data_IF_909603367410
#
_entry.id   IF_909603367410
#
_cell.length_a   1.000
_cell.length_b   1.000
_cell.length_c   1.000
_cell.angle_alpha   90.00
_cell.angle_beta   90.00
_cell.angle_gamma   90.00
#
_symmetry.space_group_name_H-M   'P 1'
#
loop_
_entity.id
_entity.type
_entity.pdbx_description
1 polymer ?
#
# COMPACT_ATOMS: atom_id res chain seq x y z
N UNK A 1 20.15 -1.56 -11.38
CA UNK A 1 19.67 -1.50 -10.23
C UNK A 1 20.25 -1.82 -8.99
N UNK A 2 20.98 -0.52 -8.47
CA UNK A 2 21.57 -0.54 -7.18
C UNK A 2 21.62 -1.28 -6.31
N UNK A 3 22.27 -2.30 -5.08
CA UNK A 3 21.78 -3.24 -4.42
C UNK A 3 21.04 -2.04 -3.27
N UNK A 4 20.25 -2.83 -2.54
CA UNK A 4 19.08 -2.30 -1.70
C UNK A 4 20.18 -1.75 -0.08
N UNK A 5 20.06 -0.62 0.45
CA UNK A 5 20.83 -0.17 1.70
C UNK A 5 20.68 -1.77 2.51
N UNK A 6 21.63 -2.33 3.03
CA UNK A 6 22.06 -3.51 3.92
C UNK A 6 21.06 -3.07 5.55
N UNK A 7 20.99 -1.86 5.32
CA UNK A 7 20.27 -1.51 7.12
C UNK A 7 18.58 -1.66 6.55
N UNK A 8 18.46 -1.76 5.77
CA UNK A 8 16.88 -1.48 5.32
C UNK A 8 16.27 -2.81 4.58
N UNK A 9 16.83 -3.20 4.40
CA UNK A 9 16.39 -4.32 3.08
C UNK A 9 15.66 -5.51 4.48
N UNK A 10 16.42 -5.82 5.68
CA UNK A 10 15.85 -6.94 6.68
C UNK A 10 14.17 -5.88 6.88
N UNK A 11 13.97 -4.53 7.00
CA UNK A 11 12.81 -3.77 7.35
C UNK A 11 11.41 -4.45 6.46
N UNK A 12 12.07 -4.27 4.80
CA UNK A 12 11.48 -4.08 3.82
C UNK A 12 10.64 -5.87 3.54
N UNK A 13 11.51 -6.73 3.73
CA UNK A 13 11.37 -8.00 3.60
C UNK A 13 10.36 -7.97 4.51
N UNK A 14 10.62 -8.04 5.97
CA UNK A 14 9.44 -8.59 7.06
C UNK A 14 8.01 -7.64 7.28
N UNK A 15 8.12 -6.27 6.42
CA UNK A 15 6.77 -5.96 6.29
C UNK A 15 5.90 -6.97 4.68
N UNK A 16 7.20 -6.96 3.95
CA UNK A 16 6.50 -7.82 2.60
C UNK A 16 5.92 -8.88 3.46
N UNK A 17 6.32 -9.96 4.24
CA UNK A 17 6.46 -11.40 5.06
C UNK A 17 5.09 -11.13 5.77
N UNK A 18 4.63 -10.05 6.32
CA UNK A 18 3.67 -9.91 7.43
C UNK A 18 1.93 -9.59 6.51
N UNK A 19 2.30 -9.57 5.08
CA UNK A 19 1.05 -9.54 4.23
C UNK A 19 0.31 -11.08 4.58
N UNK A 20 1.89 -12.61 4.35
CA UNK A 20 0.79 -13.79 4.21
C UNK A 20 0.51 -13.87 5.89
N UNK A 21 0.80 -13.82 6.67
CA UNK A 21 0.24 -13.26 8.13
C UNK A 21 -0.74 -12.57 8.72
N UNK A 22 -1.63 -12.17 8.00
CA UNK A 22 -2.49 -11.08 8.35
C UNK A 22 -3.52 -11.42 9.32
N UNK A 23 -3.88 -12.77 9.03
CA UNK A 23 -5.34 -13.49 9.42
C UNK A 23 -4.51 -14.23 11.03
N UNK A 24 -3.50 -14.81 11.24
CA UNK A 24 -3.02 -15.54 12.29
C UNK A 24 -2.17 -15.23 12.93
N UNK A 25 -1.29 -13.93 12.46
CA UNK A 25 0.13 -13.46 13.04
C UNK A 25 1.39 -14.46 12.80
N UNK A 26 2.46 -13.52 13.17
CA UNK A 26 3.92 -14.12 13.16
C UNK A 26 4.36 -14.33 14.23
N UNK A 27 5.21 -15.59 14.46
CA UNK A 27 6.34 -15.07 15.40
C UNK A 27 7.58 -14.57 14.69
N UNK A 28 8.76 -14.38 15.79
CA UNK A 28 10.10 -14.55 15.14
C UNK A 28 10.57 -15.89 14.32
N UNK A 29 10.17 -16.66 14.75
CA UNK A 29 10.94 -17.83 14.13
C UNK A 29 9.93 -17.78 13.04
N UNK A 30 8.91 -17.50 12.43
CA UNK A 30 8.36 -17.84 11.42
C UNK A 30 8.31 -16.77 9.99
N UNK A 31 8.93 -15.12 10.63
CA UNK A 31 9.49 -14.44 9.72
C UNK A 31 11.04 -14.34 9.56
N UNK A 32 11.63 -15.27 10.31
CA UNK A 32 13.11 -15.17 10.32
C UNK A 32 13.33 -16.36 9.34
N UNK A 33 11.84 -17.48 9.18
CA UNK A 33 12.29 -18.52 7.89
C UNK A 33 11.32 -17.81 6.76
N UNK A 34 10.88 -17.13 6.84
CA UNK A 34 10.30 -16.17 5.43
C UNK A 34 10.91 -15.26 4.82
N UNK A 35 11.72 -14.41 5.76
CA UNK A 35 12.91 -13.86 5.19
C UNK A 35 13.94 -14.22 5.42
N UNK A 36 14.28 -15.46 5.30
CA UNK A 36 15.88 -16.21 5.06
C UNK A 36 16.86 -15.39 6.26
N UNK A 37 16.28 -15.06 7.03
CA UNK A 37 17.48 -13.99 8.10
C UNK A 37 17.11 -14.98 9.63
N UNK A 38 17.48 -14.43 10.44
CA UNK A 38 17.84 -14.54 12.17
C UNK A 38 16.71 -13.70 12.74
N UNK A 39 15.91 -14.45 14.00
CA UNK A 39 15.30 -13.57 14.65
C UNK A 39 15.81 -12.52 15.53
N UNK A 40 17.12 -12.58 15.56
CA UNK A 40 17.52 -11.17 16.18
C UNK A 40 17.47 -10.01 14.92
N UNK A 41 17.45 -10.25 14.09
CA UNK A 41 16.87 -9.64 12.65
C UNK A 41 16.05 -8.82 12.74
N UNK A 42 14.99 -10.12 12.63
CA UNK A 42 13.70 -9.56 12.93
C UNK A 42 13.22 -8.84 14.17
N UNK A 43 13.61 -9.03 15.22
CA UNK A 43 13.27 -8.22 15.80
C UNK A 43 13.85 -6.43 16.06
N UNK A 44 14.83 -6.09 15.48
CA UNK A 44 15.23 -5.06 15.32
C UNK A 44 14.31 -4.85 14.33
N UNK A 45 13.63 -5.37 12.84
CA UNK A 45 12.83 -5.08 12.08
C UNK A 45 11.50 -4.81 11.89
N UNK A 46 10.97 -5.25 13.34
CA UNK A 46 9.52 -5.47 13.97
C UNK A 46 9.55 -4.61 14.80
N UNK A 47 10.62 -3.72 15.39
CA UNK A 47 10.41 -2.98 15.93
C UNK A 47 10.20 -1.34 15.46
N UNK A 48 11.48 -1.49 14.08
CA UNK A 48 11.22 -0.25 13.35
C UNK A 48 10.04 -0.40 13.15
N UNK A 49 9.66 -1.11 12.66
CA UNK A 49 8.13 -1.48 11.85
C UNK A 49 6.83 -0.88 13.13
N UNK A 50 7.01 -1.06 14.14
CA UNK A 50 5.82 -0.78 15.02
C UNK A 50 6.02 0.49 15.47
N UNK A 51 7.83 1.01 15.92
CA UNK A 51 7.40 2.62 16.82
C UNK A 51 6.91 3.51 14.74
N UNK A 52 6.91 2.89 13.77
CA UNK A 52 6.42 3.66 12.38
C UNK A 52 5.13 3.26 11.96
N UNK A 53 4.28 2.65 13.08
CA UNK A 53 2.87 2.23 12.94
C UNK A 53 2.33 1.40 12.05
N UNK A 54 3.35 0.38 11.47
CA UNK A 54 2.78 -0.64 10.35
C UNK A 54 2.87 -1.99 10.24
N UNK A 55 3.50 -2.15 11.59
CA UNK A 55 3.08 -3.50 12.19
C UNK A 55 3.04 -3.57 13.91
N UNK A 56 2.13 -4.25 14.39
CA UNK A 56 1.74 -4.22 15.91
C UNK A 56 1.88 -5.64 16.42
N UNK A 57 2.34 -6.11 17.89
CA UNK A 57 2.41 -6.95 18.39
C UNK A 57 1.39 -7.49 19.04
N UNK A 58 0.52 -8.45 19.37
CA UNK A 58 -0.10 -8.71 19.85
C UNK A 58 0.40 -9.26 21.60
N UNK A 59 -0.46 -8.86 22.50
CA UNK A 59 -0.20 -8.97 24.01
C UNK A 59 -0.01 -10.02 24.49
N UNK A 60 -1.21 -11.13 24.39
CA UNK A 60 -1.50 -11.93 24.24
C UNK A 60 -0.90 -13.08 24.13
N UNK A 61 -0.61 -12.72 22.40
CA UNK A 61 0.31 -14.46 22.29
C UNK A 61 1.28 -13.93 21.81
N UNK A 62 2.17 -12.27 21.56
CA UNK A 62 3.30 -12.05 21.03
C UNK A 62 3.44 -12.00 19.72
N UNK A 63 2.30 -12.66 19.10
CA UNK A 63 2.87 -12.56 17.43
C UNK A 63 2.30 -10.99 16.86
N UNK A 64 3.51 -11.16 15.78
CA UNK A 64 3.11 -9.46 14.75
C UNK A 64 1.94 -9.72 13.93
N UNK A 65 1.70 -8.53 13.97
CA UNK A 65 0.36 -8.73 12.58
C UNK A 65 0.50 -7.05 12.04
N UNK A 66 0.34 -7.13 10.73
CA UNK A 66 -0.04 -5.63 9.99
C UNK A 66 -0.89 -4.84 10.62
N UNK A 67 -0.63 -3.59 10.45
CA UNK A 67 -1.37 -2.53 11.06
C UNK A 67 -2.52 -2.42 9.89
N UNK A 68 -3.68 -1.58 10.00
CA UNK A 68 -4.38 -0.92 8.87
C UNK A 68 -4.15 -0.09 8.49
N UNK A 69 -2.96 0.64 8.93
CA UNK A 69 -2.21 2.13 8.64
C UNK A 69 -1.59 1.60 7.36
N UNK A 70 -0.93 0.30 7.23
CA UNK A 70 -0.22 -0.31 5.91
C UNK A 70 -0.78 -0.67 4.74
N UNK A 71 -2.21 -1.33 5.68
CA UNK A 71 -3.45 -1.95 4.31
C UNK A 71 -3.59 -0.56 3.64
N UNK A 72 -3.95 0.60 3.88
CA UNK A 72 -4.46 1.79 3.47
C UNK A 72 -3.88 2.26 2.16
N UNK A 73 -2.88 2.01 2.28
CA UNK A 73 -1.83 2.70 1.13
C UNK A 73 -2.06 1.62 -0.06
N UNK A 74 -2.33 0.98 -0.19
CA UNK A 74 -3.55 -0.04 -1.75
C UNK A 74 -4.74 1.03 -2.15
N UNK A 75 -5.72 1.20 -0.98
CA UNK A 75 -6.92 2.03 -1.25
C UNK A 75 -6.29 3.72 -1.85
N UNK A 76 -5.45 3.91 -1.11
CA UNK A 76 -5.06 5.33 -1.51
C UNK A 76 -4.49 5.82 -2.89
N UNK A 77 -3.88 4.61 -3.41
CA UNK A 77 -3.50 4.52 -4.79
C UNK A 77 -4.84 4.07 -5.51
N UNK A 78 -5.64 3.17 -5.33
CA UNK A 78 -7.27 3.14 -6.06
C UNK A 78 -7.76 4.56 -6.13
N UNK A 79 -7.97 5.40 -4.82
CA UNK A 79 -8.41 6.76 -4.67
C UNK A 79 -7.79 7.21 -6.03
N UNK A 80 -6.50 7.66 -5.92
CA UNK A 80 -5.68 8.61 -6.68
C UNK A 80 -6.34 8.34 -8.63
N UNK A 81 -6.49 6.86 -8.60
CA UNK A 81 -6.90 6.77 -10.30
C UNK A 81 -8.35 6.45 -10.27
N UNK A 82 -9.29 6.77 -9.61
CA UNK A 82 -10.34 7.01 -9.13
C UNK A 82 -10.70 8.83 -9.56
N UNK A 83 -9.77 9.39 -8.90
CA UNK A 83 -9.50 10.58 -9.37
C UNK A 83 -9.41 11.40 -10.46
N UNK A 84 -8.44 10.07 -11.21
CA UNK A 84 -7.76 10.73 -12.72
C UNK A 84 -8.61 10.04 -13.22
N UNK A 85 -9.69 9.27 -13.42
CA UNK A 85 -10.80 8.88 -13.90
C UNK A 85 -12.06 10.10 -14.39
N UNK A 86 -12.19 10.75 -13.05
CA UNK A 86 -13.24 11.34 -13.04
C UNK A 86 -12.91 12.65 -13.50
N UNK A 87 -11.39 12.83 -13.29
CA UNK A 87 -11.15 14.05 -14.32
C UNK A 87 -10.76 13.84 -15.76
N UNK A 88 -10.95 12.87 -16.42
CA UNK A 88 -10.91 12.29 -17.85
C UNK A 88 -12.60 12.47 -17.94
N UNK A 89 -13.45 11.69 -17.48
CA UNK A 89 -14.99 11.72 -17.90
C UNK A 89 -15.09 13.33 -18.13
N UNK A 90 -14.89 14.34 -16.69
CA UNK A 90 -15.33 15.70 -16.87
C UNK A 90 -15.22 16.28 -18.44
N UNK A 91 -13.25 15.99 -18.64
CA UNK A 91 -13.02 16.43 -20.21
C UNK A 91 -13.71 16.08 -21.60
N UNK A 92 -13.85 14.96 -21.15
CA UNK A 92 -15.03 13.96 -22.40
C UNK A 92 -16.34 14.50 -22.46
N UNK A 93 -17.22 14.77 -21.31
CA UNK A 93 -18.22 15.29 -20.89
C UNK A 93 -18.08 17.14 -21.59
N UNK A 94 -17.24 17.69 -21.32
CA UNK A 94 -16.85 19.18 -21.73
C UNK A 94 -16.58 18.51 -23.55
N UNK A 95 -15.84 18.40 -23.71
CA UNK A 95 -15.71 18.39 -25.31
C UNK A 95 -17.14 18.20 -25.82
N UNK A 96 -17.80 16.97 -25.19
CA UNK A 96 -19.51 16.63 -25.97
C UNK A 96 -20.19 17.60 -25.72
N UNK A 97 -20.30 18.19 -24.98
CA UNK A 97 -21.82 19.90 -24.76
C UNK A 97 -20.62 20.83 -25.83
N UNK A 98 -19.59 20.85 -26.05
CA UNK A 98 -18.87 22.18 -26.72
C UNK A 98 -19.29 21.85 -28.31
N UNK A 99 -19.35 20.20 -28.76
CA UNK A 99 -19.56 19.93 -29.80
C UNK A 99 -21.50 19.98 -30.38
N UNK A 100 -22.34 19.56 -29.43
CA UNK A 100 -23.48 19.77 -29.52
C UNK A 100 -24.05 21.40 -29.17
N UNK A 101 -23.17 22.27 -28.89
CA UNK A 101 -23.22 23.47 -29.02
C UNK A 101 -22.81 24.65 -30.55
N UNK A 102 -21.79 23.77 -31.16
CA UNK A 102 -21.61 23.87 -32.20
C UNK A 102 -22.67 23.24 -33.20
N UNK A 103 -22.89 22.20 -33.06
CA UNK A 103 -23.90 21.73 -34.14
C UNK A 103 -24.96 22.25 -34.24
N UNK A 104 -26.04 22.59 -32.83
CA UNK A 104 -27.30 23.80 -32.48
C UNK A 104 -26.77 25.10 -33.40
N UNK A 105 -25.88 26.04 -33.32
CA UNK A 105 -25.49 27.45 -33.93
C UNK A 105 -25.57 26.97 -35.12
N UNK A 106 -25.17 25.86 -36.01
CA UNK A 106 -24.88 25.16 -37.28
C UNK A 106 -26.46 25.20 -38.08
N UNK A 107 -27.34 24.65 -37.25
CA UNK A 107 -29.00 24.40 -37.68
C UNK A 107 -29.55 25.69 -37.47
N UNK A 108 -29.81 25.90 -36.56
CA UNK A 108 -30.17 27.29 -36.31
C UNK A 108 -30.23 28.58 -36.11
N UNK A 109 -28.60 29.30 -36.49
CA UNK A 109 -27.74 30.17 -36.86
C UNK A 109 -28.11 30.58 -37.56
#
# INVERSE_FOLDING_TARGET
MSAPNKSVAPVLAVLEALCGFAANGATNKDLAAACRTTPVAITRATQTLIDYGWCRKAEDTGRFYPTTQFTRLVFRVHDDFDRAIGRMQEQRRAMTVDMSDAEARALFG
#
